data_IF_286899489125
#
_entry.id   IF_286899489125
#
_cell.length_a   1.000
_cell.length_b   1.000
_cell.length_c   1.000
_cell.angle_alpha   90.00
_cell.angle_beta   90.00
_cell.angle_gamma   90.00
#
_symmetry.space_group_name_H-M   'P 1'
#
loop_
_entity.id
_entity.type
_entity.pdbx_description
1 polymer ?
#
# COMPACT_ATOMS: atom_id res chain seq x y z
N UNK A 1 -24.30 36.05 24.33
CA UNK A 1 -23.41 35.45 23.30
C UNK A 1 -24.09 34.25 22.85
N UNK A 2 -24.26 34.48 21.57
CA UNK A 2 -25.74 33.81 20.76
C UNK A 2 -25.22 32.08 20.39
N UNK A 3 -25.81 31.37 20.98
CA UNK A 3 -25.74 29.88 20.82
C UNK A 3 -25.58 29.61 19.20
N UNK A 4 -25.68 29.89 18.60
CA UNK A 4 -25.59 30.33 17.07
C UNK A 4 -24.01 29.80 16.32
N UNK A 5 -23.02 30.82 16.77
CA UNK A 5 -21.73 30.47 16.60
C UNK A 5 -21.15 29.36 17.18
N UNK A 6 -21.74 28.46 18.07
CA UNK A 6 -20.51 27.62 18.63
C UNK A 6 -20.85 26.23 17.73
N UNK A 7 -22.00 26.09 16.80
CA UNK A 7 -21.95 24.88 16.32
C UNK A 7 -21.62 24.59 15.09
N UNK A 8 -20.92 25.71 14.04
CA UNK A 8 -20.34 26.43 12.64
C UNK A 8 -19.06 26.24 13.18
N UNK A 9 -18.76 26.30 14.36
CA UNK A 9 -16.70 26.26 14.65
C UNK A 9 -16.60 24.56 15.02
N UNK A 10 -17.78 23.52 15.21
CA UNK A 10 -17.58 22.36 15.23
C UNK A 10 -17.85 21.53 13.84
N UNK A 11 -18.32 22.05 12.96
CA UNK A 11 -17.93 21.44 11.30
C UNK A 11 -16.72 22.01 10.43
N UNK A 12 -15.94 22.78 11.05
CA UNK A 12 -14.57 23.25 10.88
C UNK A 12 -13.28 21.67 11.25
N UNK A 13 -13.66 21.31 12.25
CA UNK A 13 -12.97 20.36 12.47
C UNK A 13 -12.98 19.04 11.85
N UNK A 14 -14.42 18.36 11.19
CA UNK A 14 -14.58 17.46 10.52
C UNK A 14 -13.82 17.71 9.18
N UNK A 15 -12.78 17.91 8.62
CA UNK A 15 -12.26 18.16 7.70
C UNK A 15 -10.81 17.77 7.73
N UNK A 16 -10.45 17.12 8.99
CA UNK A 16 -8.61 16.37 8.74
C UNK A 16 -8.88 14.82 8.03
N UNK A 17 -9.94 14.91 7.41
CA UNK A 17 -9.64 13.78 6.63
C UNK A 17 -9.90 13.48 4.79
N UNK A 18 -8.40 14.17 4.60
CA UNK A 18 -8.20 14.48 3.00
C UNK A 18 -7.62 12.84 2.79
N UNK A 19 -8.68 11.76 2.95
CA UNK A 19 -8.57 10.49 2.40
C UNK A 19 -8.49 10.55 0.49
N UNK A 20 -7.52 10.45 -0.04
CA UNK A 20 -7.49 10.67 -1.14
C UNK A 20 -8.66 10.89 -1.79
N UNK A 21 -8.94 11.98 -2.98
CA UNK A 21 -10.00 11.98 -3.61
C UNK A 21 -10.04 11.39 -4.82
N UNK A 22 -11.85 11.03 -4.77
CA UNK A 22 -11.99 10.01 -6.00
C UNK A 22 -11.16 9.68 -7.18
N UNK A 23 -10.86 11.40 -7.59
CA UNK A 23 -10.11 11.25 -8.74
C UNK A 23 -8.58 10.68 -8.63
N UNK A 24 -8.12 10.92 -7.48
CA UNK A 24 -6.88 10.49 -6.91
C UNK A 24 -6.82 9.02 -6.85
N UNK A 25 -7.30 8.32 -6.18
CA UNK A 25 -7.79 7.14 -6.29
C UNK A 25 -8.28 6.14 -8.06
N UNK A 26 -8.83 6.78 -8.57
CA UNK A 26 -8.98 6.57 -10.05
C UNK A 26 -7.50 6.65 -10.80
N UNK A 27 -7.12 8.00 -10.96
CA UNK A 27 -5.78 7.98 -11.35
C UNK A 27 -4.96 7.04 -11.37
N UNK A 28 -4.57 6.45 -9.96
CA UNK A 28 -3.52 5.75 -9.47
C UNK A 28 -3.57 4.36 -10.06
N UNK A 29 -5.43 3.65 -9.73
CA UNK A 29 -5.38 2.93 -10.50
C UNK A 29 -5.47 2.16 -11.63
N UNK A 30 -6.01 3.86 -12.53
CA UNK A 30 -5.31 3.52 -13.79
C UNK A 30 -4.15 3.24 -13.88
N UNK A 31 -2.93 3.51 -12.85
CA UNK A 31 -1.38 3.73 -13.19
C UNK A 31 -1.08 2.78 -13.35
N UNK A 32 -1.66 1.73 -12.01
CA UNK A 32 -1.45 0.35 -12.05
C UNK A 32 -2.31 -0.52 -12.52
N UNK A 33 -3.14 -0.03 -13.11
CA UNK A 33 -3.46 -1.83 -14.21
C UNK A 33 -2.81 -2.54 -14.78
N UNK A 34 -1.94 -2.11 -15.79
CA UNK A 34 -1.43 -2.36 -16.99
C UNK A 34 -0.10 -3.68 -15.78
N UNK A 35 0.71 -3.36 -14.97
CA UNK A 35 1.21 -4.24 -13.71
C UNK A 35 0.29 -4.98 -13.43
N UNK A 36 -0.87 -4.45 -12.66
CA UNK A 36 -1.97 -5.93 -12.75
C UNK A 36 -2.02 -7.21 -13.28
N UNK A 37 -2.32 -6.45 -14.45
CA UNK A 37 -2.29 -7.57 -16.07
C UNK A 37 -1.55 -8.09 -16.15
N UNK A 38 -0.24 -7.83 -15.92
CA UNK A 38 0.96 -8.36 -16.23
C UNK A 38 1.11 -9.34 -15.25
N UNK A 39 1.03 -9.05 -14.11
CA UNK A 39 1.57 -9.93 -13.08
C UNK A 39 0.33 -10.92 -13.18
N UNK A 40 -0.73 -10.79 -13.08
CA UNK A 40 -2.29 -11.68 -13.29
C UNK A 40 -1.38 -12.81 -14.60
N UNK A 41 -1.35 -12.03 -15.39
CA UNK A 41 -0.78 -13.10 -16.75
C UNK A 41 0.13 -14.65 -16.31
N UNK A 42 1.39 -13.64 -15.44
CA UNK A 42 2.31 -14.29 -15.29
C UNK A 42 2.43 -15.89 -14.22
N UNK A 43 1.49 -14.67 -12.78
CA UNK A 43 1.61 -16.40 -11.53
C UNK A 43 -0.29 -16.44 -11.84
N UNK A 44 -1.06 -16.40 -12.76
CA UNK A 44 -2.70 -16.67 -12.75
C UNK A 44 -3.15 -17.28 -11.89
N UNK A 45 -3.34 -15.34 -11.87
CA UNK A 45 -4.05 -14.81 -11.09
C UNK A 45 -5.83 -14.36 -11.67
N UNK A 46 -6.87 -14.77 -11.19
CA UNK A 46 -7.66 -14.28 -12.39
C UNK A 46 -8.80 -12.98 -11.99
N UNK A 47 -9.33 -12.71 -12.59
CA UNK A 47 -10.05 -10.70 -12.74
C UNK A 47 -10.72 -11.10 -11.13
N UNK A 48 -11.18 -12.19 -11.01
CA UNK A 48 -12.33 -12.55 -9.54
C UNK A 48 -11.60 -12.60 -8.39
N UNK A 49 -10.16 -12.91 -8.25
CA UNK A 49 -9.52 -13.23 -6.91
C UNK A 49 -9.18 -11.34 -6.99
N UNK A 50 -8.89 -10.87 -8.12
CA UNK A 50 -8.21 -9.20 -7.87
C UNK A 50 -9.48 -8.49 -7.35
N UNK A 51 -10.97 -8.88 -7.97
CA UNK A 51 -12.02 -8.00 -7.33
C UNK A 51 -12.11 -8.27 -5.79
N UNK A 52 -12.29 -9.56 -5.23
CA UNK A 52 -12.30 -10.08 -4.24
C UNK A 52 -11.12 -9.19 -3.23
N UNK A 53 -9.97 -8.84 -3.82
CA UNK A 53 -8.30 -8.03 -3.16
C UNK A 53 -9.26 -6.68 -2.83
N UNK A 54 -9.66 -6.29 -4.17
CA UNK A 54 -9.85 -4.57 -3.92
C UNK A 54 -11.27 -4.34 -3.14
N UNK A 55 -12.01 -5.32 -3.14
CA UNK A 55 -13.13 -5.14 -1.85
C UNK A 55 -13.12 -5.26 -0.80
N UNK A 56 -11.74 -5.66 -0.27
CA UNK A 56 -11.59 -6.23 1.10
C UNK A 56 -10.27 -5.12 1.31
N UNK A 57 -9.95 -4.37 0.47
CA UNK A 57 -8.59 -4.09 0.36
C UNK A 57 -7.43 -4.30 1.22
N UNK A 58 -7.32 -5.20 0.54
CA UNK A 58 -6.14 -6.17 1.75
C UNK A 58 -5.71 -7.20 0.19
N UNK A 59 -4.50 -7.48 0.47
CA UNK A 59 -4.08 -8.53 -0.86
C UNK A 59 -3.32 -9.72 0.16
N UNK A 60 -3.94 -10.05 1.02
CA UNK A 60 -3.37 -11.21 1.78
C UNK A 60 -4.58 -12.50 1.24
N UNK A 61 -4.87 -12.24 0.33
CA UNK A 61 -5.45 -13.53 -0.63
C UNK A 61 -4.79 -13.95 -1.59
N UNK A 62 -3.79 -12.86 -2.08
CA UNK A 62 -3.11 -13.21 -3.28
C UNK A 62 -2.10 -13.76 -3.20
N UNK A 63 -1.38 -14.36 -4.11
CA UNK A 63 -0.62 -15.15 -4.10
C UNK A 63 0.76 -14.68 -3.84
N UNK A 64 1.55 -15.05 -3.65
CA UNK A 64 3.21 -14.55 -2.74
C UNK A 64 3.45 -13.80 -4.09
N UNK A 65 3.62 -14.62 -4.74
CA UNK A 65 4.59 -13.92 -6.06
C UNK A 65 3.70 -13.26 -6.92
N UNK A 66 2.70 -13.32 -6.93
CA UNK A 66 1.34 -11.76 -7.59
C UNK A 66 2.08 -10.75 -6.77
N UNK A 67 2.04 -10.40 -5.45
CA UNK A 67 2.41 -9.29 -4.97
C UNK A 67 3.61 -8.99 -4.90
N UNK A 68 5.05 -9.93 -5.26
CA UNK A 68 6.06 -9.75 -5.51
C UNK A 68 6.44 -8.93 -6.82
N UNK A 69 5.79 -9.39 -7.91
CA UNK A 69 5.56 -9.11 -9.18
C UNK A 69 5.30 -7.53 -9.12
N UNK A 70 4.31 -7.16 -8.62
CA UNK A 70 3.55 -6.18 -8.12
C UNK A 70 4.12 -5.13 -7.66
N UNK A 71 5.16 -5.72 -6.48
CA UNK A 71 5.89 -4.87 -5.83
C UNK A 71 7.40 -4.35 -6.52
N UNK A 72 7.68 -5.39 -6.98
CA UNK A 72 8.69 -5.44 -8.36
C UNK A 72 8.63 -4.29 -9.15
N UNK A 73 7.90 -4.20 -9.85
CA UNK A 73 7.28 -3.12 -10.77
C UNK A 73 6.92 -2.08 -10.38
N UNK A 74 6.78 -1.64 -8.98
CA UNK A 74 6.58 -0.49 -8.07
C UNK A 74 7.62 0.14 -7.45
N UNK A 75 8.68 -0.72 -7.61
CA UNK A 75 10.11 -0.54 -7.18
C UNK A 75 10.41 -0.70 -5.95
N UNK A 76 9.31 -1.06 -4.78
CA UNK A 76 9.40 -1.54 -3.58
C UNK A 76 10.08 -2.77 -3.04
N UNK A 77 9.75 -3.80 -3.94
CA UNK A 77 10.90 -4.65 -3.83
C UNK A 77 12.13 -4.67 -4.82
N UNK A 78 13.46 -4.70 -4.43
CA UNK A 78 14.61 -4.57 -5.36
C UNK A 78 14.78 -6.25 -6.67
N UNK A 79 15.43 -6.20 -7.59
CA UNK A 79 16.29 -7.10 -7.79
C UNK A 79 16.75 -8.05 -7.50
N UNK A 80 17.04 -8.35 -6.25
CA UNK A 80 17.92 -8.83 -5.11
C UNK A 80 16.47 -9.87 -4.69
N UNK A 81 15.30 -9.39 -4.85
CA UNK A 81 14.40 -10.33 -4.20
C UNK A 81 13.99 -9.45 -2.70
N UNK A 82 14.41 -8.08 -2.51
CA UNK A 82 14.80 -7.51 -0.81
C UNK A 82 13.63 -6.35 -1.22
N UNK A 83 13.23 -5.73 0.06
CA UNK A 83 12.07 -4.53 0.23
C UNK A 83 13.37 -3.61 0.53
N UNK A 84 13.05 -2.70 -0.40
CA UNK A 84 13.44 -1.25 -0.40
C UNK A 84 12.96 0.15 0.20
N UNK A 85 13.31 -0.29 1.90
CA UNK A 85 12.16 0.70 2.29
C UNK A 85 12.97 2.29 1.99
N UNK A 86 13.52 2.85 1.13
CA UNK A 86 13.90 4.14 0.71
C UNK A 86 13.15 4.46 -0.44
N UNK A 87 13.32 3.64 -1.58
CA UNK A 87 12.08 3.35 -2.31
C UNK A 87 10.18 3.49 -2.17
N UNK A 88 10.35 2.36 -0.80
CA UNK A 88 8.77 2.85 -0.61
C UNK A 88 8.74 4.18 0.47
N UNK A 89 9.13 4.77 0.77
CA UNK A 89 8.97 5.77 1.31
C UNK A 89 9.10 7.01 0.27
N UNK A 90 9.84 6.80 -0.81
CA UNK A 90 9.87 7.88 -1.77
C UNK A 90 8.23 7.63 -2.67
N UNK A 91 7.82 6.59 -2.82
CA UNK A 91 6.52 6.17 -3.48
C UNK A 91 5.79 6.44 -2.41
N UNK A 92 5.39 6.88 -1.38
CA UNK A 92 4.66 7.26 0.06
C UNK A 92 4.47 9.00 -0.35
N UNK A 93 5.59 9.59 -0.57
CA UNK A 93 5.65 10.75 -1.18
C UNK A 93 4.91 11.40 -1.95
N UNK A 94 4.93 10.28 -3.42
CA UNK A 94 4.97 10.35 -4.47
C UNK A 94 2.60 10.28 -4.46
N UNK A 95 2.52 9.33 -3.98
CA UNK A 95 1.12 9.05 -3.59
C UNK A 95 0.10 9.58 -2.84
N UNK A 96 0.85 10.17 -1.55
CA UNK A 96 -0.18 10.42 -0.80
C UNK A 96 0.36 12.02 -1.06
N UNK A 97 -0.79 12.89 -0.70
CA UNK A 97 -0.64 14.42 -0.36
C UNK A 97 -0.73 14.89 1.00
N UNK A 98 -1.23 13.68 1.45
CA UNK A 98 -1.58 14.29 3.15
C UNK A 98 0.09 13.80 4.08
N UNK A 99 0.53 14.72 4.64
CA UNK A 99 1.80 14.51 5.52
C UNK A 99 1.37 13.49 6.35
N UNK A 100 0.21 13.11 7.37
CA UNK A 100 0.40 12.36 8.34
C UNK A 100 0.19 10.71 7.58
N UNK A 101 -0.09 10.77 6.32
CA UNK A 101 -0.36 9.04 5.68
C UNK A 101 1.47 9.03 4.77
N UNK A 102 2.13 10.42 4.45
CA UNK A 102 3.15 9.90 3.94
C UNK A 102 4.19 9.70 5.24
N UNK A 103 4.28 10.01 6.40
CA UNK A 103 5.06 10.05 7.55
C UNK A 103 4.56 8.41 8.02
N UNK A 104 3.06 8.06 8.02
CA UNK A 104 2.77 6.37 8.22
C UNK A 104 3.14 5.79 7.33
N UNK A 105 3.66 5.75 6.39
CA UNK A 105 4.05 4.88 5.51
C UNK A 105 5.59 5.26 5.50
N UNK A 106 6.42 6.04 6.19
CA UNK A 106 7.65 6.09 6.42
C UNK A 106 7.99 5.35 7.80
N UNK A 107 7.07 5.55 8.42
CA UNK A 107 7.41 5.02 10.08
C UNK A 107 7.11 3.32 9.40
N UNK A 108 6.18 2.72 8.94
CA UNK A 108 5.70 1.12 8.22
C UNK A 108 7.06 0.67 7.45
N UNK A 109 7.78 1.52 6.87
CA UNK A 109 8.64 1.14 6.32
C UNK A 109 10.21 1.37 6.85
N UNK A 110 10.29 2.06 7.89
CA UNK A 110 11.65 1.97 9.01
C UNK A 110 11.27 0.51 9.61
N UNK A 111 10.06 0.33 10.02
CA UNK A 111 10.00 -1.15 11.01
C UNK A 111 9.97 -2.34 10.09
N UNK A 112 9.28 -2.21 9.35
CA UNK A 112 9.59 -3.37 8.21
C UNK A 112 10.73 -3.74 7.40
N UNK A 113 11.65 -2.87 7.70
CA UNK A 113 13.22 -2.68 6.46
C UNK A 113 13.94 -4.41 7.67
N UNK A 114 13.32 -4.43 8.71
CA UNK A 114 13.62 -5.76 9.54
C UNK A 114 13.41 -7.17 8.99
N UNK A 115 12.63 -6.93 7.91
CA UNK A 115 12.23 -8.32 7.38
C UNK A 115 12.99 -8.84 6.24
N UNK A 116 13.83 -8.00 5.47
CA UNK A 116 15.25 -8.33 5.16
C UNK A 116 16.39 -9.07 5.89
N UNK A 117 16.31 -9.27 7.18
CA UNK A 117 17.23 -10.21 7.72
C UNK A 117 16.72 -12.14 7.67
N UNK A 118 15.41 -11.76 7.12
CA UNK A 118 14.72 -12.77 7.39
C UNK A 118 15.14 -14.04 6.16
N UNK A 119 15.18 -15.36 6.73
CA UNK A 119 15.64 -16.05 5.52
C UNK A 119 14.49 -16.39 4.84
N UNK A 120 14.80 -16.58 3.09
CA UNK A 120 13.73 -16.69 2.59
C UNK A 120 14.16 -17.98 1.34
N UNK A 121 13.02 -18.83 0.85
CA UNK A 121 13.56 -19.94 -0.11
C UNK A 121 13.51 -19.61 -1.34
N UNK A 122 13.00 -18.67 -1.81
CA UNK A 122 12.61 -18.42 -3.38
C UNK A 122 13.90 -17.27 -3.62
N UNK A 123 15.39 -17.07 -2.99
CA UNK A 123 16.22 -16.50 -3.47
C UNK A 123 15.99 -15.16 -3.92
N UNK A 124 15.88 -14.80 -5.28
CA UNK A 124 15.92 -13.16 -5.77
C UNK A 124 14.57 -12.97 -6.34
N UNK A 125 13.75 -14.26 -6.25
CA UNK A 125 12.10 -14.09 -6.72
C UNK A 125 10.74 -12.83 -5.89
N UNK A 126 10.85 -12.86 -4.25
CA UNK A 126 11.11 -12.08 -3.80
C UNK A 126 9.54 -12.24 -3.21
N UNK A 127 8.51 -13.33 -3.39
CA UNK A 127 7.81 -14.05 -3.04
C UNK A 127 7.27 -14.03 -1.73
N UNK A 128 8.61 -14.40 -0.60
CA UNK A 128 8.42 -14.86 0.81
C UNK A 128 8.61 -13.53 1.04
N UNK A 129 9.29 -13.10 0.83
CA UNK A 129 9.56 -11.22 1.39
C UNK A 129 8.06 -11.04 1.09
N UNK A 130 8.00 -10.70 0.06
CA UNK A 130 6.52 -9.74 -0.19
C UNK A 130 5.38 -10.22 0.57
N UNK A 131 5.38 -11.21 1.18
CA UNK A 131 4.38 -11.93 1.84
C UNK A 131 4.76 -11.47 3.63
N UNK A 132 5.96 -11.71 3.86
CA UNK A 132 6.60 -10.88 5.11
C UNK A 132 6.30 -9.76 5.68
N UNK A 133 6.80 -8.63 4.11
CA UNK A 133 6.42 -7.08 4.00
C UNK A 133 4.59 -6.85 4.50
N UNK A 134 3.51 -7.57 3.42
CA UNK A 134 2.48 -7.24 3.66
C UNK A 134 1.91 -7.60 5.29
N UNK A 135 2.50 -8.69 5.63
CA UNK A 135 2.32 -9.40 7.21
C UNK A 135 2.56 -8.24 8.24
N UNK A 136 4.19 -7.79 8.08
CA UNK A 136 3.99 -6.65 8.58
C UNK A 136 3.52 -5.36 8.37
N UNK A 137 2.95 -5.10 7.44
CA UNK A 137 2.65 -3.35 6.81
C UNK A 137 0.79 -4.07 7.46
N UNK A 138 0.82 -4.94 7.44
CA UNK A 138 -1.00 -5.53 8.28
C UNK A 138 -0.66 -4.88 9.86
N UNK A 139 0.23 -5.50 10.42
CA UNK A 139 0.58 -5.52 11.98
C UNK A 139 0.70 -4.05 12.04
N UNK A 140 1.28 -3.20 11.40
CA UNK A 140 2.35 -1.70 11.78
C UNK A 140 1.01 -0.54 10.78
N UNK A 141 -0.27 -1.22 10.32
CA UNK A 141 -0.63 0.37 9.42
C UNK A 141 -1.77 0.86 10.55
N UNK A 142 -2.44 0.19 11.67
CA UNK A 142 -3.21 0.83 12.24
C UNK A 142 -4.62 1.04 11.43
N UNK A 143 -5.09 2.09 11.48
CA UNK A 143 -6.12 2.76 10.33
C UNK A 143 -5.58 2.99 9.47
N UNK A 144 -4.30 3.07 8.62
CA UNK A 144 -4.18 3.59 7.96
C UNK A 144 -4.15 2.34 6.63
N UNK A 145 -4.82 2.71 5.22
CA UNK A 145 -4.92 2.00 4.29
C UNK A 145 -4.60 2.73 2.86
N UNK A 146 -3.92 2.22 1.65
CA UNK A 146 -3.24 2.85 0.89
C UNK A 146 -4.45 2.66 -0.31
N UNK A 147 -5.62 1.64 -0.35
CA UNK A 147 -6.73 1.33 -1.02
C UNK A 147 -7.70 2.08 -0.42
N UNK A 148 -7.95 2.84 0.42
CA UNK A 148 -9.39 3.48 0.93
C UNK A 148 -9.79 4.11 0.21
#
# INVERSE_FOLDING_TARGET
>A
MSIKYVCVALLAFTAYAIALTQEDKEAFLTSIAPIIGECSKEFGVSEGEIEVAKASHSGEGLKPCFVACFFKKLGVINDNGDFDAEAAKSKGKQFFKDVEDQNKVTEIADICNSINAETVSDKTQGCDRSKLLMECFIKNKGGFSPFV
#
